data_IF_804057752451
#
_entry.id   IF_804057752451
#
_cell.length_a   1.000
_cell.length_b   1.000
_cell.length_c   1.000
_cell.angle_alpha   90.00
_cell.angle_beta   90.00
_cell.angle_gamma   90.00
#
_symmetry.space_group_name_H-M   'P 1'
#
loop_
_entity.id
_entity.type
_entity.pdbx_description
1 polymer ?
#
# COMPACT_ATOMS: atom_id res chain seq x y z
N UNK A 1 2.62 4.05 31.25
CA UNK A 1 2.36 3.04 30.05
C UNK A 1 3.45 2.90 29.42
N UNK A 2 3.32 1.69 28.45
CA UNK A 2 4.66 1.22 27.90
C UNK A 2 4.19 2.03 26.58
N UNK A 3 5.16 2.81 26.30
CA UNK A 3 4.45 3.68 24.75
C UNK A 3 5.68 2.54 23.94
N UNK A 4 4.76 1.19 23.75
CA UNK A 4 5.62 0.72 22.73
C UNK A 4 4.88 1.80 21.14
N UNK A 5 5.83 2.22 20.00
CA UNK A 5 5.55 3.26 19.22
C UNK A 5 4.67 2.77 18.00
N UNK A 6 3.53 2.53 18.54
CA UNK A 6 2.80 1.91 17.13
C UNK A 6 2.07 3.16 16.11
N UNK A 7 2.24 4.14 16.79
CA UNK A 7 1.78 5.17 15.56
C UNK A 7 3.26 5.50 14.97
N UNK A 8 4.14 5.67 15.41
CA UNK A 8 5.67 5.55 14.11
C UNK A 8 5.65 4.33 13.19
N UNK A 9 4.94 3.14 14.09
CA UNK A 9 5.44 1.82 13.15
C UNK A 9 3.83 2.60 11.65
N UNK A 10 3.72 2.77 12.38
CA UNK A 10 2.36 3.14 10.91
C UNK A 10 2.98 3.76 10.36
N UNK A 11 3.47 5.02 10.69
CA UNK A 11 4.09 6.21 9.28
C UNK A 11 5.28 5.40 8.90
N UNK A 12 6.04 4.79 9.35
CA UNK A 12 7.30 3.76 8.85
C UNK A 12 6.15 3.17 7.45
N UNK A 13 5.55 2.32 7.62
CA UNK A 13 4.72 1.42 7.13
C UNK A 13 4.60 2.31 5.11
N UNK A 14 3.61 3.84 6.10
CA UNK A 14 3.03 4.60 5.08
C UNK A 14 4.06 5.08 4.05
N UNK A 15 5.80 5.15 4.85
CA UNK A 15 6.32 5.86 3.80
C UNK A 15 7.17 5.14 3.19
N UNK A 16 6.95 3.43 3.38
CA UNK A 16 7.39 2.36 2.52
C UNK A 16 6.19 2.23 1.15
N UNK A 17 4.70 2.13 1.80
CA UNK A 17 3.87 2.30 0.70
C UNK A 17 4.57 3.56 -0.10
N UNK A 18 4.28 4.61 -0.03
CA UNK A 18 4.41 5.55 -1.00
C UNK A 18 5.83 5.44 -1.43
N UNK A 19 7.00 5.58 -0.76
CA UNK A 19 7.92 5.29 -1.98
C UNK A 19 8.10 4.01 -3.03
N UNK A 20 7.42 3.27 -2.57
CA UNK A 20 7.53 1.80 -3.41
C UNK A 20 6.09 2.46 -4.82
N UNK A 21 5.26 3.09 -4.13
CA UNK A 21 4.49 3.91 -5.40
C UNK A 21 4.96 4.79 -6.00
N UNK A 22 5.80 5.78 -6.09
CA UNK A 22 6.86 6.55 -6.55
C UNK A 22 7.85 5.97 -7.30
N UNK A 23 8.50 4.77 -7.03
CA UNK A 23 9.19 4.11 -7.69
C UNK A 23 8.45 3.00 -8.82
N UNK A 24 7.18 2.47 -8.44
CA UNK A 24 6.28 1.90 -9.67
C UNK A 24 6.48 2.38 -9.95
N UNK A 25 5.59 3.82 -10.38
CA UNK A 25 5.71 5.01 -10.97
C UNK A 25 6.74 5.14 -12.14
N UNK A 26 7.85 5.46 -11.74
CA UNK A 26 8.94 5.93 -12.71
C UNK A 26 9.48 4.35 -13.43
N UNK A 27 9.56 3.28 -12.89
CA UNK A 27 9.77 2.11 -13.18
C UNK A 27 8.28 2.18 -14.47
N UNK A 28 7.06 2.36 -14.00
CA UNK A 28 6.29 1.85 -15.13
C UNK A 28 6.01 3.07 -16.64
N UNK A 29 6.67 4.49 -16.31
CA UNK A 29 7.23 5.23 -16.80
C UNK A 29 8.07 5.33 -17.90
N UNK A 30 8.67 5.03 -17.35
CA UNK A 30 10.44 4.65 -18.34
C UNK A 30 9.90 2.80 -19.16
N UNK A 31 9.21 2.02 -18.77
CA UNK A 31 8.37 1.10 -19.48
C UNK A 31 7.39 1.21 -20.98
N UNK A 32 6.73 2.48 -20.45
CA UNK A 32 6.01 3.18 -20.87
C UNK A 32 6.67 3.63 -22.23
N UNK A 33 7.69 4.62 -21.91
CA UNK A 33 8.33 5.26 -23.03
C UNK A 33 9.08 4.30 -24.37
N UNK A 34 9.89 3.48 -23.46
CA UNK A 34 10.17 2.55 -24.38
C UNK A 34 9.70 1.80 -25.16
N UNK A 35 8.22 1.25 -25.06
CA UNK A 35 7.51 0.24 -25.40
C UNK A 35 6.11 0.76 -25.70
N UNK A 36 5.70 0.49 -27.24
CA UNK A 36 4.05 0.33 -27.21
C UNK A 36 3.20 -0.39 -26.39
N UNK A 37 2.98 -0.93 -25.35
CA UNK A 37 2.55 -1.78 -24.64
C UNK A 37 0.78 -1.45 -24.96
N UNK A 38 0.14 -2.43 -24.77
CA UNK A 38 -1.65 -2.30 -24.70
C UNK A 38 -1.66 -1.66 -23.29
N UNK A 39 -2.98 -0.67 -23.60
CA UNK A 39 -3.81 -0.21 -21.96
C UNK A 39 -3.64 -1.66 -21.01
N UNK A 40 -4.16 -2.71 -21.29
CA UNK A 40 -4.52 -3.78 -20.96
C UNK A 40 -3.35 -4.47 -19.72
N UNK A 41 -2.62 -4.59 -20.24
CA UNK A 41 -1.40 -5.06 -19.84
C UNK A 41 -0.77 -4.13 -18.44
N UNK A 42 -0.58 -2.87 -19.19
CA UNK A 42 0.07 -1.89 -17.92
C UNK A 42 -1.37 -1.46 -16.82
N UNK A 43 -2.34 -1.97 -16.89
CA UNK A 43 -3.68 -2.00 -16.11
C UNK A 43 -3.13 -3.21 -15.01
N UNK A 44 -2.88 -4.86 -15.10
CA UNK A 44 -2.48 -5.19 -14.58
C UNK A 44 -1.37 -5.28 -13.93
N UNK A 45 -0.25 -4.82 -14.53
CA UNK A 45 1.22 -4.51 -13.81
C UNK A 45 0.78 -3.64 -12.30
N UNK A 46 0.22 -2.79 -12.38
CA UNK A 46 0.03 -1.37 -11.49
C UNK A 46 -0.75 -1.91 -10.33
N UNK A 47 -1.89 -2.98 -10.90
CA UNK A 47 -2.52 -3.73 -9.68
C UNK A 47 -2.01 -4.51 -8.93
N UNK A 48 -0.99 -5.40 -9.55
CA UNK A 48 0.54 -5.99 -9.35
C UNK A 48 1.12 -5.26 -8.52
N UNK A 49 1.73 -4.76 -8.83
CA UNK A 49 3.02 -3.46 -7.91
C UNK A 49 1.95 -3.09 -6.60
N UNK A 50 0.60 -2.10 -6.90
CA UNK A 50 -0.05 -1.77 -5.69
C UNK A 50 -0.06 -2.68 -4.77
N UNK A 51 -0.46 -3.88 -5.05
CA UNK A 51 -0.70 -4.91 -3.89
C UNK A 51 0.57 -5.33 -3.47
N UNK A 52 1.61 -5.20 -4.16
CA UNK A 52 3.13 -5.36 -3.22
C UNK A 52 3.56 -4.19 -3.14
N UNK A 53 3.88 -3.44 -3.22
CA UNK A 53 3.87 -2.00 -2.64
C UNK A 53 3.00 -2.20 -0.92
N UNK A 54 1.30 -2.51 -1.15
CA UNK A 54 1.07 -2.41 0.31
C UNK A 54 1.57 -3.53 1.38
N UNK A 55 1.64 -4.36 0.59
CA UNK A 55 1.77 -6.00 1.26
C UNK A 55 3.23 -5.76 2.20
N UNK A 56 4.12 -5.19 1.39
CA UNK A 56 5.69 -4.82 1.87
C UNK A 56 5.39 -3.64 2.97
N UNK A 57 5.08 -2.67 2.73
CA UNK A 57 4.70 -1.62 3.89
C UNK A 57 3.83 -1.92 5.05
N UNK A 58 2.43 -2.74 4.78
CA UNK A 58 1.66 -3.40 5.80
C UNK A 58 2.91 -4.46 6.47
N UNK A 59 3.70 -5.26 5.77
CA UNK A 59 4.64 -6.06 6.56
C UNK A 59 5.90 -5.29 7.94
N UNK A 60 6.42 -3.79 6.83
CA UNK A 60 7.29 -3.00 7.87
C UNK A 60 6.55 -2.54 8.77
N UNK A 61 5.22 -1.92 8.73
CA UNK A 61 4.54 -1.30 9.95
C UNK A 61 4.03 -2.00 10.86
N UNK A 62 3.74 -3.58 10.50
CA UNK A 62 3.63 -4.62 11.71
C UNK A 62 4.93 -5.43 12.14
N UNK A 63 5.88 -5.16 11.55
CA UNK A 63 7.25 -5.68 11.87
C UNK A 63 7.63 -4.64 13.20
N UNK A 64 7.26 -3.72 12.79
CA UNK A 64 7.71 -2.05 13.71
C UNK A 64 6.61 -1.97 15.15
N UNK A 65 5.58 -2.31 14.94
CA UNK A 65 4.42 -2.28 16.22
C UNK A 65 4.46 -3.27 17.19
N UNK A 66 5.36 -4.58 16.53
CA UNK A 66 5.72 -5.46 17.12
C UNK A 66 4.63 -6.08 18.13
N UNK A 67 3.10 -5.79 17.83
CA UNK A 67 1.81 -5.97 18.43
C UNK A 67 0.58 -5.73 17.30
N UNK A 68 -0.46 -6.58 17.35
CA UNK A 68 -1.46 -6.40 16.77
C UNK A 68 -1.26 -5.60 15.21
N UNK A 69 -0.55 -6.57 14.65
CA UNK A 69 -0.17 -6.85 13.04
C UNK A 69 -0.68 -6.55 12.55
N UNK A 70 -1.98 -7.09 12.11
CA UNK A 70 -3.20 -6.89 11.34
C UNK A 70 -3.70 -5.61 11.42
N UNK A 71 -4.02 -4.57 12.77
CA UNK A 71 -4.69 -3.76 12.87
C UNK A 71 -3.10 -2.68 12.08
N UNK A 72 -1.98 -2.75 12.95
CA UNK A 72 -0.67 -1.92 11.70
C UNK A 72 -0.52 -1.94 10.45
N UNK A 73 -0.59 -3.11 9.64
CA UNK A 73 -1.05 -2.88 8.76
C UNK A 73 -2.50 -2.39 7.68
N UNK A 74 -3.57 -3.00 8.60
CA UNK A 74 -4.95 -2.60 8.45
C UNK A 74 -4.67 -1.14 7.98
N UNK A 75 -4.41 -0.42 8.93
CA UNK A 75 -4.51 1.17 9.44
C UNK A 75 -3.34 1.71 8.64
N UNK A 76 -2.11 1.23 8.56
CA UNK A 76 -1.26 1.82 7.04
C UNK A 76 -2.23 1.89 5.58
N UNK A 77 -2.66 0.52 5.40
CA UNK A 77 -3.52 0.26 4.25
C UNK A 77 -4.39 1.03 4.09
N UNK A 78 -5.56 1.36 5.24
CA UNK A 78 -6.36 2.79 5.19
C UNK A 78 -6.05 4.03 4.50
N UNK A 79 -5.05 4.49 5.91
CA UNK A 79 -4.32 5.33 5.31
C UNK A 79 -3.71 5.70 3.84
N UNK A 80 -3.02 4.48 3.86
CA UNK A 80 -2.55 5.33 2.06
C UNK A 80 -3.25 5.30 1.05
N UNK A 81 -5.04 4.64 1.60
CA UNK A 81 -6.29 4.40 0.50
C UNK A 81 -6.82 5.82 0.38
N UNK A 82 -6.99 6.53 2.25
CA UNK A 82 -7.71 8.01 2.07
C UNK A 82 -6.31 8.65 1.31
N UNK A 83 -5.14 8.43 1.29
CA UNK A 83 -4.14 9.67 1.15
C UNK A 83 -4.33 9.69 -0.66
N UNK A 84 -4.29 7.81 -1.02
CA UNK A 84 -4.62 7.62 -2.74
C UNK A 84 -5.87 8.30 -3.23
N UNK A 85 -6.71 7.91 -2.66
CA UNK A 85 -8.54 8.89 -3.10
C UNK A 85 -8.21 9.98 -2.83
N UNK A 86 -7.70 10.90 -2.15
CA UNK A 86 -7.69 12.29 -1.77
C UNK A 86 -6.53 12.83 -3.39
N UNK A 87 -5.59 12.50 -3.56
CA UNK A 87 -5.00 12.39 -5.12
C UNK A 87 -5.79 12.95 -6.40
N UNK A 88 -6.32 11.30 -6.26
CA UNK A 88 -7.32 10.59 -7.02
C UNK A 88 -8.42 11.53 -7.58
N UNK A 89 -9.38 12.10 -6.62
CA UNK A 89 -10.14 13.12 -6.80
C UNK A 89 -10.14 14.33 -6.99
N UNK A 90 -9.06 14.97 -5.97
CA UNK A 90 -8.72 16.28 -6.12
C UNK A 90 -7.69 16.74 -6.99
N UNK A 91 -7.01 15.66 -7.65
CA UNK A 91 -5.95 16.01 -8.91
C UNK A 91 -6.23 15.50 -9.90
N UNK A 92 -7.30 14.74 -10.08
CA UNK A 92 -7.71 14.02 -11.71
C UNK A 92 -9.22 13.91 -11.73
N UNK A 93 -10.03 14.47 -11.11
CA UNK A 93 -11.36 14.47 -11.09
C UNK A 93 -11.90 13.20 -11.26
N UNK A 94 -11.86 12.10 -11.38
CA UNK A 94 -12.17 10.91 -11.22
C UNK A 94 -13.10 10.13 -10.27
N UNK A 95 -14.66 9.31 -11.10
CA UNK A 95 -15.23 9.72 -10.24
C UNK A 95 -15.16 7.98 -9.42
N UNK A 96 -16.19 8.02 -8.20
CA UNK A 96 -16.06 6.64 -7.54
C UNK A 96 -16.86 5.23 -8.05
N UNK A 97 -15.82 4.68 -8.94
CA UNK A 97 -16.65 3.34 -9.31
C UNK A 97 -16.73 2.42 -8.49
N UNK A 98 -17.85 1.35 -8.33
CA UNK A 98 -17.91 0.74 -7.70
C UNK A 98 -16.66 -0.52 -7.78
N UNK A 99 -16.17 -0.63 -9.14
CA UNK A 99 -14.41 -1.20 -9.08
C UNK A 99 -13.63 -1.10 -8.19
N UNK A 100 -13.29 0.37 -7.97
CA UNK A 100 -12.39 0.73 -6.93
C UNK A 100 -12.84 0.60 -5.18
N UNK A 101 -13.63 0.02 -5.04
CA UNK A 101 -14.56 -0.27 -3.59
C UNK A 101 -13.61 -1.11 -3.30
N UNK A 102 -14.06 -1.82 -4.06
CA UNK A 102 -13.64 -3.78 -4.35
C UNK A 102 -11.83 -3.57 -4.33
N UNK A 103 -11.42 -3.21 -4.86
CA UNK A 103 -10.35 -2.60 -5.50
C UNK A 103 -9.42 -2.79 -3.70
N UNK A 104 -9.78 -1.74 -3.20
CA UNK A 104 -9.60 -0.62 -1.76
C UNK A 104 -9.61 -1.87 -0.65
N UNK A 105 -10.59 -2.23 -0.66
CA UNK A 105 -11.14 -3.71 0.13
C UNK A 105 -9.99 -4.22 0.10
N UNK A 106 -9.42 -4.86 -0.78
CA UNK A 106 -8.20 -5.45 -1.63
C UNK A 106 -6.78 -5.38 -0.28
N UNK A 107 -6.82 -4.02 -0.65
CA UNK A 107 -5.69 -2.89 -0.42
C UNK A 107 -5.54 -3.31 1.05
N UNK A 108 -6.85 -2.98 1.68
CA UNK A 108 -6.89 -3.26 3.44
C UNK A 108 -6.14 -4.90 3.78
N UNK A 109 -6.99 -5.70 3.07
CA UNK A 109 -6.85 -7.21 3.27
C UNK A 109 -5.26 -7.43 3.09
N UNK A 110 -4.66 -7.18 2.27
CA UNK A 110 -3.29 -7.59 2.07
C UNK A 110 -2.39 -6.65 2.71
N UNK A 111 -2.81 -5.10 3.05
CA UNK A 111 -2.00 -4.32 4.10
C UNK A 111 -2.18 -5.74 5.43
N UNK A 112 -3.11 -5.84 5.71
CA UNK A 112 -3.53 -6.33 6.91
C UNK A 112 -2.47 -7.93 7.32
N UNK A 113 -2.70 -8.64 5.88
CA UNK A 113 -1.76 -9.87 6.22
C UNK A 113 -0.52 -9.58 5.67
N UNK A 114 -0.41 -8.80 5.26
CA UNK A 114 1.45 -8.35 4.99
C UNK A 114 1.55 -7.92 6.98
N UNK A 115 1.07 -7.09 7.34
CA UNK A 115 1.19 -6.37 9.32
C UNK A 115 1.31 -7.84 9.87
N UNK A 116 0.25 -8.80 9.71
CA UNK A 116 0.20 -10.03 10.37
C UNK A 116 1.68 -10.72 10.11
N UNK A 117 2.14 -11.11 9.26
CA UNK A 117 3.39 -11.73 8.76
C UNK A 117 4.64 -10.61 9.15
N UNK A 118 4.30 -10.00 9.51
CA UNK A 118 5.65 -8.69 9.60
C UNK A 118 5.64 -8.46 11.63
N UNK A 119 4.91 -8.77 12.01
CA UNK A 119 5.02 -8.98 13.46
C UNK A 119 5.00 -10.66 13.98
N UNK A 120 4.98 -11.13 13.44
CA UNK A 120 5.74 -12.79 13.75
C UNK A 120 7.05 -13.28 13.19
N UNK A 121 7.35 -12.68 12.01
CA UNK A 121 8.81 -13.08 11.25
C UNK A 121 10.17 -11.96 12.31
N UNK A 122 9.71 -10.72 12.32
CA UNK A 122 10.42 -9.67 13.18
C UNK A 122 9.92 -9.97 14.34
N UNK A 123 9.44 -10.47 15.14
CA UNK A 123 9.71 -11.13 16.47
C UNK A 123 10.60 -12.07 16.99
N UNK A 124 11.03 -13.25 16.22
CA UNK A 124 12.01 -14.10 16.20
C UNK A 124 13.17 -13.42 16.54
#
# INVERSE_FOLDING_TARGET
MNNRPFLPAIFSGLVVVMAGAILASLILASFLSLTSYTEHSIKWLILFLSFLCLFIGGFVSGAKAKSKGWIAGGLTALLFTIIAYSVSTLGYNEPFTSSQILLHGGYLITGAIGGMLGVNLLRS
#
